data_IF_736677038644
#
_entry.id   IF_736677038644
#
_cell.length_a   1.000
_cell.length_b   1.000
_cell.length_c   1.000
_cell.angle_alpha   90.00
_cell.angle_beta   90.00
_cell.angle_gamma   90.00
#
_symmetry.space_group_name_H-M   'P 1'
#
loop_
_entity.id
_entity.type
_entity.pdbx_description
1 polymer ?
#
# COMPACT_ATOMS: atom_id res chain seq x y z
N UNK A 1 -6.00 -18.94 9.62
CA UNK A 1 -4.93 -19.11 8.36
C UNK A 1 -5.48 -17.51 7.30
N UNK A 2 -4.85 -16.53 7.17
CA UNK A 2 -5.36 -15.75 6.40
C UNK A 2 -5.18 -15.98 4.76
N UNK A 3 -6.50 -15.74 3.48
CA UNK A 3 -6.39 -16.47 2.30
C UNK A 3 -6.09 -14.67 1.44
N UNK A 4 -5.03 -15.38 0.60
CA UNK A 4 -4.85 -14.26 -0.31
C UNK A 4 -5.96 -13.73 -1.47
N UNK A 5 -6.35 -12.67 -0.86
CA UNK A 5 -7.19 -11.62 -2.04
C UNK A 5 -6.80 -11.32 -3.24
N UNK A 6 -6.64 -11.69 -4.22
CA UNK A 6 -6.15 -11.38 -5.58
C UNK A 6 -7.43 -10.31 -6.49
N UNK A 7 -6.86 -8.91 -6.49
CA UNK A 7 -7.39 -8.07 -6.51
C UNK A 7 -7.21 -7.29 -8.19
N UNK A 8 -6.37 -7.83 -8.67
CA UNK A 8 -6.06 -7.67 -10.11
C UNK A 8 -7.14 -8.01 -11.28
N UNK A 9 -8.00 -9.20 -10.82
CA UNK A 9 -8.62 -9.55 -12.05
C UNK A 9 -9.80 -8.74 -12.09
N UNK A 10 -10.19 -8.54 -10.77
CA UNK A 10 -11.44 -7.61 -10.63
C UNK A 10 -12.02 -6.11 -11.16
N UNK A 11 -10.20 -5.87 -11.85
CA UNK A 11 -10.18 -4.35 -11.86
C UNK A 11 -10.93 -4.21 -13.15
N UNK A 12 -11.59 -4.83 -14.25
CA UNK A 12 -11.70 -4.61 -15.37
C UNK A 12 -11.79 -3.30 -16.05
N UNK A 13 -12.32 -2.77 -16.36
CA UNK A 13 -12.26 -1.53 -17.25
C UNK A 13 -11.53 -0.16 -16.44
N UNK A 14 -11.32 -0.60 -14.94
CA UNK A 14 -11.09 0.49 -13.74
C UNK A 14 -9.46 0.61 -13.57
N UNK A 15 -8.64 -0.63 -14.69
CA UNK A 15 -7.45 -0.98 -14.73
C UNK A 15 -6.63 0.06 -15.46
N UNK A 16 -7.46 1.32 -16.02
CA UNK A 16 -7.25 1.90 -17.11
C UNK A 16 -6.70 3.46 -16.09
N UNK A 17 -7.21 3.46 -15.06
CA UNK A 17 -6.91 4.48 -14.41
C UNK A 17 -5.59 4.17 -13.17
N UNK A 18 -5.28 2.63 -13.57
CA UNK A 18 -3.56 2.93 -12.69
C UNK A 18 -2.42 2.79 -14.13
N UNK A 19 -1.90 4.29 -14.09
CA UNK A 19 -0.96 4.07 -15.33
C UNK A 19 0.40 4.74 -14.70
N UNK A 20 0.64 4.48 -13.24
CA UNK A 20 1.30 4.60 -12.74
C UNK A 20 3.14 4.17 -12.70
N UNK A 21 4.13 4.19 -12.86
CA UNK A 21 5.46 3.81 -13.11
C UNK A 21 6.12 2.99 -11.82
N UNK A 22 6.47 1.58 -12.46
CA UNK A 22 7.12 1.27 -10.96
C UNK A 22 8.47 1.46 -10.83
N UNK A 23 8.84 1.98 -11.64
CA UNK A 23 10.73 2.24 -11.46
C UNK A 23 10.41 3.65 -10.34
N UNK A 24 9.11 4.40 -10.60
CA UNK A 24 9.23 5.83 -9.91
C UNK A 24 8.24 5.58 -8.19
N UNK A 25 7.92 4.12 -8.33
CA UNK A 25 7.25 3.63 -7.07
C UNK A 25 7.69 4.35 -5.67
N UNK A 26 6.85 5.17 -5.18
CA UNK A 26 7.40 5.57 -3.12
C UNK A 26 7.72 4.07 -2.67
N UNK A 27 8.95 4.28 -1.72
CA UNK A 27 9.76 3.72 -1.36
C UNK A 27 8.49 3.15 0.21
N UNK A 28 7.70 3.78 0.60
CA UNK A 28 6.49 3.57 1.77
C UNK A 28 5.52 2.85 1.30
N UNK A 29 5.27 2.43 -0.20
CA UNK A 29 4.23 1.46 -0.37
C UNK A 29 4.60 0.02 0.09
N UNK A 30 3.28 -0.44 0.71
CA UNK A 30 3.91 -1.96 1.27
C UNK A 30 3.56 -2.96 -0.18
N UNK A 31 4.47 -4.07 -0.31
CA UNK A 31 4.66 -4.69 -1.33
C UNK A 31 3.16 -5.22 -1.71
N UNK A 32 3.01 -5.46 -2.85
CA UNK A 32 1.56 -5.83 -3.10
C UNK A 32 1.43 -5.54 -4.71
N UNK A 33 0.44 -6.08 -5.46
CA UNK A 33 -0.40 -5.13 -6.76
C UNK A 33 -0.16 -3.77 -6.74
N UNK A 34 -0.64 -2.89 -6.02
CA UNK A 34 -0.82 -1.64 -6.17
C UNK A 34 -0.41 -0.90 -5.08
N UNK A 35 0.57 0.08 -6.02
CA UNK A 35 1.47 1.12 -5.27
C UNK A 35 0.81 2.59 -5.82
N UNK A 36 1.47 3.51 -5.43
CA UNK A 36 1.27 4.83 -5.57
C UNK A 36 3.17 5.35 -6.42
N UNK A 37 3.13 5.94 -7.33
CA UNK A 37 4.37 6.37 -7.88
C UNK A 37 4.37 8.06 -8.08
N UNK A 38 4.27 8.79 -9.15
CA UNK A 38 4.54 9.96 -9.38
C UNK A 38 3.23 10.79 -9.17
N UNK A 39 2.59 10.53 -7.92
CA UNK A 39 1.36 10.68 -7.94
C UNK A 39 1.38 12.13 -7.23
N UNK A 40 0.24 12.92 -7.10
CA UNK A 40 0.38 14.40 -5.86
C UNK A 40 0.07 14.15 -4.99
N UNK A 41 -0.12 14.53 -3.68
CA UNK A 41 -0.69 15.33 -2.93
C UNK A 41 -2.62 15.10 -3.02
N UNK A 42 -2.86 16.16 -3.68
CA UNK A 42 -3.74 17.00 -3.33
C UNK A 42 -5.09 16.95 -2.28
N UNK A 43 -4.60 16.13 -1.19
CA UNK A 43 -5.53 15.60 -0.14
C UNK A 43 -6.61 14.43 -0.80
N UNK A 44 -6.55 14.01 -2.10
CA UNK A 44 -7.54 13.01 -2.59
C UNK A 44 -7.60 11.58 -2.13
N UNK A 45 -6.09 11.25 -2.36
CA UNK A 45 -6.32 9.90 -2.42
C UNK A 45 -7.29 8.89 -0.90
N UNK A 46 -6.85 9.99 0.00
CA UNK A 46 -7.44 9.29 1.74
C UNK A 46 -9.25 9.66 1.82
N UNK A 47 -9.36 10.85 1.06
CA UNK A 47 -10.98 10.95 1.00
C UNK A 47 -11.73 9.70 0.38
N UNK A 48 -11.31 8.89 -0.36
CA UNK A 48 -11.80 7.89 -1.18
C UNK A 48 -11.16 6.72 -0.47
N UNK A 49 -9.77 6.34 0.32
CA UNK A 49 -9.38 5.15 0.58
C UNK A 49 -8.30 5.56 1.94
N UNK A 50 -8.88 6.00 2.89
CA UNK A 50 -8.21 6.61 4.04
C UNK A 50 -7.50 5.35 5.38
N UNK A 51 -8.02 3.95 4.53
CA UNK A 51 -7.47 3.35 5.64
C UNK A 51 -6.52 2.45 4.63
N UNK A 52 -6.40 2.93 2.99
CA UNK A 52 -5.46 2.04 2.37
C UNK A 52 -3.88 2.87 1.97
N UNK A 53 -4.83 4.27 1.88
CA UNK A 53 -3.72 5.25 1.38
C UNK A 53 -2.94 6.36 2.27
N UNK A 54 -1.78 6.80 2.34
CA UNK A 54 -1.13 8.02 2.86
C UNK A 54 0.00 8.77 2.44
N UNK A 55 0.10 9.64 3.04
CA UNK A 55 0.70 11.25 2.20
C UNK A 55 1.60 11.12 2.63
N UNK A 56 3.24 11.10 1.66
CA UNK A 56 4.28 11.10 2.19
C UNK A 56 4.74 12.99 2.18
N UNK A 57 5.65 13.39 2.94
CA UNK A 57 5.39 14.72 3.76
C UNK A 57 6.93 15.69 3.31
N UNK A 58 7.98 14.55 2.49
CA UNK A 58 9.28 15.93 1.65
C UNK A 58 8.82 15.88 0.54
N UNK A 59 8.35 15.07 -0.49
CA UNK A 59 7.65 15.32 -2.01
C UNK A 59 6.13 15.43 -2.18
N UNK A 60 5.28 15.66 -1.43
CA UNK A 60 3.93 15.84 -1.17
C UNK A 60 3.37 14.73 -1.97
N UNK A 61 3.55 13.94 -1.91
CA UNK A 61 2.99 12.14 -2.75
C UNK A 61 2.03 11.55 -2.00
N UNK A 62 1.50 10.27 -2.65
CA UNK A 62 0.89 9.51 -1.32
C UNK A 62 1.23 8.26 -1.91
N UNK A 63 0.98 7.27 -1.12
CA UNK A 63 1.68 5.62 -0.66
C UNK A 63 0.54 4.77 -0.51
N UNK A 64 0.21 3.61 -0.98
CA UNK A 64 -0.39 2.52 -0.91
C UNK A 64 0.19 1.88 1.01
N UNK A 65 -0.14 2.24 2.06
CA UNK A 65 0.23 1.43 2.76
C UNK A 65 -0.24 0.39 3.44
N UNK A 66 -1.61 0.01 2.91
CA UNK A 66 -2.10 -1.05 2.84
C UNK A 66 -2.56 -1.74 1.52
N UNK A 67 -2.95 -2.73 1.63
CA UNK A 67 -3.10 -3.71 0.14
C UNK A 67 -4.39 -4.05 0.51
N UNK A 68 -5.20 -3.77 -0.56
CA UNK A 68 -7.03 -4.33 -0.41
C UNK A 68 -7.09 -5.79 0.08
N UNK A 69 -7.64 -6.02 0.63
CA UNK A 69 -8.26 -7.49 1.05
C UNK A 69 -9.47 -7.99 0.98
N UNK A 70 -10.83 -6.98 0.73
CA UNK A 70 -11.49 -7.34 0.22
C UNK A 70 -11.87 -6.42 -1.17
N UNK A 71 -13.42 -6.79 -1.80
CA UNK A 71 -13.35 -5.82 -2.56
C UNK A 71 -14.28 -4.58 -2.83
N UNK A 72 -14.75 -4.05 -1.40
CA UNK A 72 -15.07 -2.54 -1.01
C UNK A 72 -13.49 -1.97 -0.76
N UNK A 73 -12.75 -2.38 -0.45
CA UNK A 73 -11.41 -1.99 -0.22
C UNK A 73 -10.72 -1.36 -1.25
N UNK A 74 -10.80 -2.83 -2.45
CA UNK A 74 -10.72 -2.44 -3.76
C UNK A 74 -11.30 -1.54 -4.69
N UNK A 75 -12.32 -1.45 -4.12
CA UNK A 75 -13.21 -0.27 -5.15
C UNK A 75 -12.51 1.23 -4.24
N UNK A 76 -12.72 1.26 -2.99
CA UNK A 76 -11.95 2.58 -2.61
C UNK A 76 -10.76 2.84 -3.16
N UNK A 77 -9.38 1.85 -3.40
CA UNK A 77 -8.53 2.03 -3.92
C UNK A 77 -8.79 2.66 -5.66
N UNK A 78 -9.98 1.75 -5.94
CA UNK A 78 -10.09 2.60 -7.72
C UNK A 78 -10.51 4.15 -7.51
N UNK A 79 -11.63 4.08 -6.27
CA UNK A 79 -12.06 5.68 -6.35
C UNK A 79 -10.59 6.58 -5.67
N UNK A 80 -9.83 6.09 -5.34
CA UNK A 80 -8.41 7.05 -5.21
C UNK A 80 -7.87 7.13 -6.25
N UNK A 81 -7.17 6.35 -7.17
CA UNK A 81 -7.18 6.14 -8.32
C UNK A 81 -7.44 7.18 -9.71
N UNK A 82 -9.33 6.75 -9.45
CA UNK A 82 -9.82 7.77 -10.35
C UNK A 82 -9.52 9.31 -10.09
N UNK A 83 -9.73 9.79 -8.53
CA UNK A 83 -9.23 11.09 -8.24
C UNK A 83 -8.30 11.71 -8.63
N UNK A 84 -7.32 10.91 -8.58
CA UNK A 84 -5.73 10.75 -8.94
C UNK A 84 -5.81 11.65 -9.86
N UNK A 85 -5.02 13.38 -10.18
CA UNK A 85 -4.97 13.83 -11.38
C UNK A 85 -3.96 13.63 -12.63
N UNK A 86 -3.02 12.79 -11.85
CA UNK A 86 -1.48 12.50 -12.52
C UNK A 86 -1.97 10.78 -12.72
N UNK A 87 -2.79 10.20 -12.48
CA UNK A 87 -2.83 9.00 -12.43
C UNK A 87 -2.11 8.07 -12.07
N UNK A 88 -0.98 8.13 -11.08
CA UNK A 88 0.12 8.13 -10.74
C UNK A 88 0.06 6.58 -9.82
N UNK A 89 -0.84 6.19 -9.70
CA UNK A 89 -1.37 4.60 -9.36
C UNK A 89 -1.03 3.56 -10.27
N UNK A 90 -0.11 2.63 -9.38
CA UNK A 90 0.34 1.54 -10.28
C UNK A 90 -0.81 0.16 -10.07
N UNK A 91 -0.73 -1.02 -10.87
CA UNK A 91 -1.58 -1.85 -10.36
C UNK A 91 -1.22 -3.68 -10.66
N UNK A 92 -0.05 -2.89 -11.39
CA UNK A 92 0.98 -4.48 -11.93
C UNK A 92 2.15 -4.69 -10.88
N UNK A 93 2.10 -4.09 -9.34
CA UNK A 93 3.58 -4.23 -8.52
C UNK A 93 4.07 -6.12 -8.82
N UNK A 94 2.78 -6.81 -8.84
CA UNK A 94 2.27 -8.28 -9.05
C UNK A 94 3.71 -8.91 -10.06
N UNK A 95 4.14 -8.43 -11.20
CA UNK A 95 4.84 -8.60 -12.02
C UNK A 95 6.07 -7.96 -11.59
N UNK A 96 6.12 -7.04 -10.74
CA UNK A 96 7.79 -6.55 -10.48
C UNK A 96 8.00 -6.75 -8.88
N UNK A 97 7.47 -7.18 -8.22
CA UNK A 97 8.19 -7.70 -7.10
C UNK A 97 8.12 -8.87 -7.04
N UNK A 98 9.72 -9.38 -6.42
CA UNK A 98 10.20 -10.57 -6.42
C UNK A 98 9.67 -10.87 -4.70
N UNK A 99 10.32 -12.37 -4.66
CA UNK A 99 10.00 -12.48 -3.19
C UNK A 99 11.54 -12.34 -2.73
N UNK A 100 12.65 -11.64 -3.16
CA UNK A 100 14.05 -10.89 -2.69
C UNK A 100 14.20 -9.54 -2.31
N UNK A 101 13.11 -9.07 -3.42
CA UNK A 101 13.01 -7.56 -2.78
C UNK A 101 11.90 -7.41 -1.77
N UNK A 102 10.45 -8.38 -1.76
CA UNK A 102 10.11 -7.92 -0.67
C UNK A 102 10.47 -8.44 0.77
N UNK A 103 11.53 -9.10 0.80
CA UNK A 103 12.29 -9.55 2.14
C UNK A 103 13.27 -8.53 2.40
N UNK A 104 13.56 -7.58 1.24
CA UNK A 104 14.91 -6.59 1.61
C UNK A 104 13.68 -5.21 2.26
N UNK A 105 12.61 -4.88 1.50
CA UNK A 105 11.52 -4.19 2.10
C UNK A 105 11.73 -4.48 3.39
N UNK A 106 11.19 -5.80 3.74
CA UNK A 106 10.74 -6.17 5.18
C UNK A 106 12.13 -5.69 6.31
N UNK A 107 13.28 -6.15 5.76
CA UNK A 107 14.37 -6.13 6.63
C UNK A 107 14.63 -4.63 6.84
N UNK A 108 14.33 -3.91 5.71
CA UNK A 108 14.61 -2.26 5.83
C UNK A 108 13.33 -1.57 6.58
N UNK A 109 11.89 -1.92 7.10
CA UNK A 109 10.86 -1.33 7.23
C UNK A 109 11.35 -0.57 8.60
N UNK A 110 12.32 -0.66 9.55
CA UNK A 110 13.04 0.36 10.15
C UNK A 110 13.04 1.39 10.07
N UNK A 111 13.13 1.85 8.22
CA UNK A 111 13.50 3.53 8.11
C UNK A 111 12.25 3.95 7.73
N UNK A 112 10.91 3.30 7.75
CA UNK A 112 9.72 3.55 7.66
C UNK A 112 9.18 4.15 9.09
N UNK A 113 9.71 3.48 9.99
CA UNK A 113 9.35 3.47 11.66
C UNK A 113 9.99 4.53 11.61
N UNK A 114 10.76 5.21 11.73
CA UNK A 114 12.23 6.18 11.63
C UNK A 114 11.39 7.28 10.96
N UNK A 115 10.68 7.67 9.93
CA UNK A 115 10.22 7.92 8.88
C UNK A 115 8.71 9.13 9.57
N UNK A 116 7.88 7.67 9.94
CA UNK A 116 6.66 7.79 10.54
C UNK A 116 6.89 8.31 11.90
N UNK A 117 7.72 8.15 12.39
CA UNK A 117 8.05 8.85 14.41
C UNK A 117 8.46 10.36 13.70
N UNK A 118 9.35 10.65 12.69
CA UNK A 118 9.51 11.77 12.31
C UNK A 118 8.49 13.05 12.04
N UNK A 119 7.81 12.18 11.17
CA UNK A 119 6.96 13.20 10.54
C UNK A 119 5.49 13.44 11.62
N UNK A 120 5.14 12.51 12.81
CA UNK A 120 4.30 12.54 13.43
C UNK A 120 3.86 14.05 13.75
N UNK A 121 4.22 14.70 14.26
CA UNK A 121 4.23 16.26 14.54
C UNK A 121 3.11 17.22 13.25
N UNK A 122 4.07 16.61 12.14
CA UNK A 122 3.73 17.34 11.07
C UNK A 122 2.27 16.73 10.70
N UNK A 123 1.95 15.52 10.87
CA UNK A 123 0.69 15.18 10.86
C UNK A 123 -0.67 15.37 11.54
N UNK A 124 -0.34 15.46 12.83
CA UNK A 124 -1.30 16.21 13.92
C UNK A 124 -1.07 17.48 13.29
N UNK A 125 -0.34 18.47 13.11
CA UNK A 125 -0.65 19.54 12.17
C UNK A 125 -1.53 19.94 11.12
N UNK A 126 -1.40 18.68 10.11
CA UNK A 126 -1.98 18.92 8.82
C UNK A 126 -3.64 18.35 9.62
N UNK A 127 -3.71 17.55 10.14
CA UNK A 127 -5.00 16.93 10.10
C UNK A 127 -6.06 17.81 10.67
N UNK A 128 -5.34 19.09 11.84
CA UNK A 128 -5.98 20.04 12.25
C UNK A 128 -6.38 20.72 10.66
N UNK A 129 -6.68 21.27 10.46
CA UNK A 129 -6.56 21.59 8.75
C UNK A 129 -7.69 21.04 7.50
N UNK A 130 -7.06 20.15 7.50
CA UNK A 130 -7.77 19.21 6.79
C UNK A 130 -8.96 17.65 7.31
N UNK A 131 -8.32 17.96 8.55
CA UNK A 131 -9.48 16.57 9.14
C UNK A 131 -9.65 15.50 9.01
N UNK A 132 -8.58 15.08 7.96
CA UNK A 132 -8.54 13.95 7.43
C UNK A 132 -8.03 12.77 8.14
N UNK A 133 -7.15 12.91 9.15
CA UNK A 133 -6.90 11.72 10.29
C UNK A 133 -5.81 11.13 10.07
N UNK A 134 -4.82 11.85 9.15
CA UNK A 134 -3.41 11.34 8.72
C UNK A 134 -2.48 11.08 10.06
N UNK A 135 -2.19 11.59 10.83
CA UNK A 135 -2.04 11.35 12.08
C UNK A 135 -2.41 10.00 13.29
N UNK A 136 -3.61 9.33 12.41
CA UNK A 136 -4.30 8.03 13.12
C UNK A 136 -3.79 6.71 12.12
N UNK A 137 -3.65 7.26 10.65
CA UNK A 137 -3.66 6.35 9.95
C UNK A 137 -1.57 6.28 9.56
N UNK A 138 -1.21 7.22 9.91
CA UNK A 138 0.43 7.18 9.85
C UNK A 138 0.73 6.05 11.86
N UNK A 139 0.39 5.99 11.80
CA UNK A 139 -0.18 5.28 13.76
C UNK A 139 -0.28 3.74 13.08
N UNK A 140 -1.41 4.14 12.81
CA UNK A 140 -1.69 2.41 12.28
C UNK A 140 -0.74 1.78 11.43
N UNK A 141 -0.34 2.52 10.90
CA UNK A 141 0.94 2.01 9.41
C UNK A 141 2.30 1.73 10.33
N UNK A 142 2.42 2.44 11.49
CA UNK A 142 3.33 2.08 12.21
C UNK A 142 3.40 1.06 13.32
N UNK A 143 2.19 1.09 13.51
CA UNK A 143 1.72 -0.36 14.17
C UNK A 143 1.49 -1.76 13.35
N UNK A 144 1.09 -1.45 12.36
CA UNK A 144 0.90 -3.15 11.29
C UNK A 144 2.10 -3.48 11.01
N UNK A 145 3.10 -2.46 11.19
CA UNK A 145 4.87 -2.81 10.88
C UNK A 145 5.51 -3.93 11.92
N UNK A 146 4.98 -3.95 12.69
CA UNK A 146 5.28 -4.95 14.06
C UNK A 146 4.02 -5.80 14.58
N UNK A 147 3.06 -5.74 13.80
CA UNK A 147 1.63 -6.34 13.64
C UNK A 147 1.68 -7.46 12.42
N UNK A 148 0.43 -7.44 11.49
CA UNK A 148 0.05 -8.38 10.87
C UNK A 148 0.52 -8.43 9.50
N UNK A 149 1.37 -7.52 9.28
CA UNK A 149 1.82 -7.53 8.09
C UNK A 149 2.63 -8.20 7.91
N UNK A 150 3.46 -8.78 8.80
CA UNK A 150 4.57 -10.10 8.64
C UNK A 150 3.34 -11.32 8.00
N UNK A 151 2.66 -11.56 9.07
CA UNK A 151 1.58 -12.29 8.41
C UNK A 151 1.08 -12.36 6.86
N UNK A 152 0.88 -11.35 6.61
CA UNK A 152 -0.07 -11.08 5.27
C UNK A 152 1.41 -10.60 4.11
N UNK A 153 2.34 -10.67 4.44
CA UNK A 153 3.66 -10.46 3.36
C UNK A 153 3.99 -11.44 3.27
N UNK A 154 4.05 -12.60 4.35
CA UNK A 154 4.44 -14.55 4.24
C UNK A 154 2.96 -15.09 3.16
N UNK A 155 1.82 -14.48 3.83
CA UNK A 155 0.92 -14.97 2.55
C UNK A 155 1.03 -14.44 0.60
N UNK A 156 1.50 -13.14 0.72
CA UNK A 156 1.84 -12.82 -0.51
C UNK A 156 2.62 -13.22 -1.01
N UNK A 157 4.11 -13.44 -0.50
CA UNK A 157 5.44 -14.04 -0.85
C UNK A 157 4.84 -15.53 -1.57
N UNK A 158 3.89 -16.54 -0.55
CA UNK A 158 3.21 -17.70 -1.25
C UNK A 158 3.22 -17.11 -2.42
N UNK A 159 1.85 -16.59 -2.74
CA UNK A 159 1.08 -16.26 -3.75
C UNK A 159 1.76 -15.80 -5.20
N UNK A 160 3.21 -15.00 -4.66
CA UNK A 160 4.12 -14.76 -6.03
C UNK A 160 5.05 -15.78 -6.58
N UNK A 161 5.20 -16.58 -5.70
CA UNK A 161 5.48 -18.25 -6.13
C UNK A 161 4.99 -19.31 -7.08
N UNK A 162 3.39 -19.50 -5.87
CA UNK A 162 2.66 -20.76 -6.55
C UNK A 162 1.07 -19.75 -7.30
N UNK A 163 0.88 -18.31 -7.54
CA UNK A 163 -0.05 -18.03 -7.93
C UNK A 163 -0.91 -18.95 -7.88
N UNK A 164 -1.42 -18.79 -6.63
CA UNK A 164 -2.56 -19.40 -5.60
C UNK A 164 -2.38 -18.82 -4.26
N UNK A 165 -3.84 -19.20 -3.50
CA UNK A 165 -3.56 -18.80 -2.30
C UNK A 165 -3.29 -19.87 -1.47
N UNK A 166 -2.91 -19.91 0.12
CA UNK A 166 -2.17 -21.08 0.65
C UNK A 166 -3.19 -21.81 1.42
N UNK A 167 -3.42 -23.17 1.41
CA UNK A 167 -4.29 -23.93 2.46
C UNK A 167 -3.91 -24.37 3.44
N UNK A 168 -4.55 -24.66 4.50
CA UNK A 168 -4.00 -24.70 5.94
C UNK A 168 -3.03 -26.19 5.61
N UNK A 169 -2.88 -26.74 4.69
CA UNK A 169 -1.27 -27.68 5.21
C UNK A 169 0.16 -27.04 4.34
N UNK A 170 -0.57 -25.37 3.63
CA UNK A 170 0.81 -25.02 3.09
C UNK A 170 2.17 -24.96 4.15
N UNK A 171 3.05 -24.75 3.66
CA UNK A 171 4.22 -24.15 4.25
C UNK A 171 4.31 -22.40 3.99
N UNK A 172 3.63 -21.58 4.60
CA UNK A 172 4.36 -20.18 4.64
C UNK A 172 5.68 -19.63 4.58
N UNK A 173 6.29 -18.88 3.24
CA UNK A 173 7.76 -18.30 3.39
C UNK A 173 8.42 -17.58 4.61
N UNK A 174 9.25 -17.66 4.70
CA UNK A 174 9.77 -17.11 5.94
C UNK A 174 10.22 -15.29 5.48
N UNK A 175 10.51 -14.53 5.60
CA UNK A 175 10.17 -12.90 5.44
C UNK A 175 11.70 -12.55 6.12
#
# INVERSE_FOLDING_TARGET
MELYFDPVPLLGDARESFRGHWTHRNWLNVPGPFYAADTDNCGTGRIHAPGLVLYEGDHFTEYVYRQPRTTEELRQLVDAAEAECLSGYGCEGDEHWTAAAVREWWRDRGRIREYLADRAGAWVADDMKSGQGTAAAARDYAANLDGELAAHLRVYLFWLDQRRSPMLTDRLPEL
#
